data_IF_929597725609
#
_entry.id   IF_929597725609
#
_cell.length_a   1.000
_cell.length_b   1.000
_cell.length_c   1.000
_cell.angle_alpha   90.00
_cell.angle_beta   90.00
_cell.angle_gamma   90.00
#
_symmetry.space_group_name_H-M   'P 1'
#
loop_
_entity.id
_entity.type
_entity.pdbx_description
1 polymer ?
#
# COMPACT_ATOMS: atom_id res chain seq x y z
N UNK A 1 9.88 14.23 9.58
CA UNK A 1 10.23 14.27 11.19
C UNK A 1 11.54 13.53 11.35
N UNK A 2 12.18 14.04 12.10
CA UNK A 2 13.62 13.37 12.73
C UNK A 2 13.44 12.91 13.93
N UNK A 3 14.22 11.62 14.31
CA UNK A 3 14.03 10.65 15.53
C UNK A 3 14.87 12.24 16.88
N UNK A 4 15.26 13.00 16.44
CA UNK A 4 15.53 14.51 17.47
C UNK A 4 13.94 14.99 17.74
N UNK A 5 13.02 15.07 16.33
CA UNK A 5 11.95 15.84 16.67
C UNK A 5 10.61 14.99 17.54
N UNK A 6 10.80 13.28 17.17
CA UNK A 6 10.44 12.85 18.10
C UNK A 6 10.46 12.73 19.82
N UNK A 7 11.97 12.71 20.05
CA UNK A 7 12.51 12.80 21.60
C UNK A 7 12.02 13.90 21.73
N UNK A 8 11.94 15.14 21.15
CA UNK A 8 11.65 16.14 21.97
C UNK A 8 9.99 16.92 22.27
N UNK A 9 9.29 15.83 21.07
CA UNK A 9 7.89 15.58 21.19
C UNK A 9 7.64 15.00 21.79
N UNK A 10 8.04 14.02 23.00
CA UNK A 10 7.59 13.16 23.82
C UNK A 10 8.45 13.63 25.23
N UNK A 11 9.00 13.97 25.02
CA UNK A 11 9.66 15.03 26.76
C UNK A 11 8.47 16.37 26.84
N UNK A 12 8.10 16.76 25.71
CA UNK A 12 6.63 18.30 25.67
C UNK A 12 6.13 17.47 26.44
N UNK A 13 5.37 16.18 25.77
CA UNK A 13 3.77 16.05 25.96
C UNK A 13 3.99 15.08 27.21
N UNK A 14 5.10 13.94 27.22
CA UNK A 14 4.84 13.09 28.35
C UNK A 14 5.59 13.29 29.13
N UNK A 15 6.54 13.97 29.27
CA UNK A 15 7.68 14.31 30.40
C UNK A 15 8.86 13.58 30.64
N UNK A 16 8.50 12.34 29.60
CA UNK A 16 9.26 11.03 29.24
C UNK A 16 10.65 11.59 28.62
N UNK A 17 12.09 11.32 28.94
CA UNK A 17 13.27 10.85 28.31
C UNK A 17 13.61 9.85 27.92
N UNK A 18 13.32 9.76 26.29
CA UNK A 18 13.82 8.25 25.45
C UNK A 18 15.14 8.54 24.99
N UNK A 19 15.87 7.72 24.52
CA UNK A 19 17.38 7.55 23.77
C UNK A 19 17.05 7.09 22.34
N UNK A 20 17.75 7.81 21.56
CA UNK A 20 17.41 7.57 19.86
C UNK A 20 17.39 5.91 19.90
N UNK A 21 18.12 5.17 20.95
CA UNK A 21 18.65 3.68 20.50
C UNK A 21 17.00 3.21 20.94
N UNK A 22 16.32 3.75 22.02
CA UNK A 22 15.29 3.08 22.13
C UNK A 22 13.65 3.46 21.21
N UNK A 23 14.03 4.70 20.53
CA UNK A 23 13.48 5.04 19.69
C UNK A 23 13.22 3.61 18.21
N UNK A 24 14.79 3.88 17.85
CA UNK A 24 14.59 2.95 17.26
C UNK A 24 14.71 1.32 17.15
N UNK A 25 14.73 0.90 18.08
CA UNK A 25 14.42 -0.32 18.88
C UNK A 25 12.66 -0.90 18.69
N UNK A 26 12.11 0.10 19.00
CA UNK A 26 10.63 0.20 19.16
C UNK A 26 10.11 0.18 17.97
N UNK A 27 10.48 1.45 16.78
CA UNK A 27 10.42 1.29 15.55
C UNK A 27 10.58 0.07 14.95
N UNK A 28 11.72 -0.76 14.95
CA UNK A 28 12.13 -2.18 14.59
C UNK A 28 11.05 -3.06 14.95
N UNK A 29 10.64 -2.86 16.08
CA UNK A 29 9.60 -3.94 16.62
C UNK A 29 8.00 -3.88 16.10
N UNK A 30 7.82 -2.68 16.18
CA UNK A 30 6.71 -2.38 14.88
C UNK A 30 6.92 -2.43 13.63
N UNK A 31 8.17 -2.49 12.74
CA UNK A 31 8.14 -2.92 11.30
C UNK A 31 8.06 -4.37 11.65
N UNK A 32 8.19 -5.38 12.52
CA UNK A 32 7.61 -6.92 11.84
C UNK A 32 6.34 -6.82 11.98
N UNK A 33 5.56 -6.25 12.64
CA UNK A 33 4.18 -6.25 13.19
C UNK A 33 3.25 -6.14 11.46
N UNK A 34 4.10 -5.06 11.19
CA UNK A 34 3.72 -4.12 9.65
C UNK A 34 4.08 -5.32 8.52
N UNK A 35 5.10 -5.78 9.10
CA UNK A 35 4.96 -6.41 7.77
C UNK A 35 4.37 -7.96 7.51
N UNK A 36 4.16 -8.85 8.95
CA UNK A 36 2.97 -9.47 9.14
C UNK A 36 1.71 -8.97 8.92
N UNK A 37 1.18 -7.66 9.17
CA UNK A 37 -0.19 -7.13 8.46
C UNK A 37 -0.01 -7.29 6.99
N UNK A 38 0.98 -6.63 6.27
CA UNK A 38 0.76 -6.60 5.21
C UNK A 38 1.03 -7.88 4.02
N UNK A 39 1.30 -8.94 5.05
CA UNK A 39 1.36 -10.58 4.31
C UNK A 39 0.09 -11.32 4.81
N UNK A 40 -0.34 -10.48 5.34
CA UNK A 40 -1.64 -11.72 6.11
C UNK A 40 -2.27 -12.11 5.02
N UNK A 41 -3.12 -13.54 5.38
CA UNK A 41 -4.15 -13.71 3.79
C UNK A 41 -5.49 -12.51 4.08
N UNK A 42 -6.00 -13.09 3.00
CA UNK A 42 -7.21 -12.13 3.02
C UNK A 42 -8.40 -13.05 2.46
N UNK A 43 -9.87 -12.71 3.03
CA UNK A 43 -10.78 -13.19 2.33
C UNK A 43 -10.61 -13.08 0.81
N UNK A 44 -11.56 -14.25 0.09
CA UNK A 44 -11.44 -14.78 -0.80
C UNK A 44 -12.44 -13.45 -1.97
N UNK A 45 -13.51 -12.73 -1.31
CA UNK A 45 -14.47 -12.35 -2.42
C UNK A 45 -14.42 -10.83 -1.42
N UNK A 46 -14.49 -9.27 -2.13
CA UNK A 46 -14.69 -8.33 -1.78
C UNK A 46 -15.52 -7.78 -3.01
N UNK A 47 -16.67 -7.21 -2.16
CA UNK A 47 -17.87 -6.33 -2.80
C UNK A 47 -17.76 -5.10 -3.53
N UNK A 48 -16.66 -4.61 -2.97
CA UNK A 48 -15.81 -3.14 -3.20
C UNK A 48 -14.46 -3.29 -2.51
N UNK A 49 -13.78 -2.79 -3.85
CA UNK A 49 -12.18 -1.99 -3.86
C UNK A 49 -11.89 -0.96 -4.03
N UNK A 50 -11.72 -0.55 -2.78
CA UNK A 50 -10.74 0.93 -3.38
C UNK A 50 -9.43 1.07 -3.36
N UNK A 51 -9.21 1.69 -4.65
CA UNK A 51 -7.83 1.57 -5.00
C UNK A 51 -7.32 3.26 -4.77
N UNK A 52 -6.34 3.98 -4.35
CA UNK A 52 -6.28 5.08 -4.07
C UNK A 52 -4.17 5.78 -3.92
N UNK A 53 -4.10 6.81 -4.16
CA UNK A 53 -2.43 6.99 -4.35
C UNK A 53 -2.38 8.11 -3.15
N UNK A 54 -1.86 8.46 -2.23
CA UNK A 54 -1.10 9.51 -1.57
C UNK A 54 0.22 9.56 -1.60
N UNK A 55 0.51 11.15 -1.96
CA UNK A 55 2.01 11.40 -1.54
C UNK A 55 2.50 11.77 -0.63
N UNK A 56 3.51 10.55 -0.22
CA UNK A 56 4.55 10.31 1.27
C UNK A 56 6.01 11.48 1.08
N UNK A 57 6.74 11.86 2.16
CA UNK A 57 7.51 12.63 1.87
C UNK A 57 8.88 11.25 2.58
N UNK A 58 9.75 10.77 1.65
CA UNK A 58 10.54 9.80 2.31
C UNK A 58 11.65 10.54 2.29
N UNK A 59 12.61 10.12 3.15
CA UNK A 59 13.83 10.45 3.05
C UNK A 59 14.52 9.26 3.24
N UNK A 60 15.39 9.36 2.15
CA UNK A 60 16.16 8.35 1.83
C UNK A 60 18.18 9.22 1.54
N UNK A 61 18.75 8.34 1.67
CA UNK A 61 20.17 8.96 1.87
C UNK A 61 21.03 10.50 1.96
N UNK A 62 19.70 11.07 2.92
CA UNK A 62 19.51 12.59 3.28
C UNK A 62 19.22 13.15 2.35
N UNK A 63 18.38 12.75 1.21
CA UNK A 63 17.41 13.43 0.17
C UNK A 63 16.34 13.49 0.33
N UNK A 64 15.11 14.26 0.43
CA UNK A 64 13.99 13.94 0.53
C UNK A 64 13.07 13.80 -1.08
N UNK A 65 12.99 12.71 -1.00
CA UNK A 65 12.22 12.73 -2.26
C UNK A 65 10.73 12.11 -2.04
N UNK A 66 9.38 13.02 -2.83
CA UNK A 66 7.97 12.56 -2.83
C UNK A 66 7.74 10.97 -3.11
N UNK A 67 7.28 10.27 -2.77
CA UNK A 67 7.07 9.04 -3.09
C UNK A 67 5.62 8.47 -2.95
N UNK A 68 5.38 7.86 -3.89
CA UNK A 68 3.63 7.78 -3.95
C UNK A 68 3.46 6.65 -3.05
N UNK A 69 2.60 6.69 -2.31
CA UNK A 69 2.27 5.40 -1.71
C UNK A 69 0.84 5.05 -2.01
N UNK A 70 0.20 3.70 -2.59
CA UNK A 70 -0.84 3.28 -3.40
C UNK A 70 -1.29 2.42 -2.21
N UNK A 71 -2.92 2.45 -1.57
CA UNK A 71 -3.89 1.80 -0.79
C UNK A 71 -4.80 1.24 -1.11
N UNK A 72 -5.03 0.06 -0.81
CA UNK A 72 -6.26 -0.48 -0.97
C UNK A 72 -7.09 -1.02 0.02
N UNK A 73 -8.48 -0.22 -0.12
CA UNK A 73 -9.39 -0.63 0.87
C UNK A 73 -10.53 -1.35 0.69
N UNK A 74 -11.02 -2.68 1.03
CA UNK A 74 -11.98 -3.38 0.15
C UNK A 74 -12.94 -3.47 1.61
N UNK A 75 -14.45 -3.48 0.49
CA UNK A 75 -15.68 -3.67 1.70
C UNK A 75 -15.46 -5.12 1.66
N UNK A 76 -16.05 -5.78 2.73
CA UNK A 76 -16.42 -7.23 2.71
C UNK A 76 -17.88 -7.44 2.31
N UNK A 77 -18.38 -9.11 2.40
CA UNK A 77 -20.01 -9.40 2.30
C UNK A 77 -20.99 -8.57 3.30
N UNK A 78 -20.39 -8.15 4.52
CA UNK A 78 -21.25 -7.56 5.75
C UNK A 78 -20.67 -6.14 5.80
N UNK A 79 -20.35 -5.41 4.48
CA UNK A 79 -20.33 -4.04 4.40
C UNK A 79 -19.36 -3.41 5.65
N UNK A 80 -18.25 -4.17 5.82
CA UNK A 80 -17.37 -3.76 6.98
C UNK A 80 -15.80 -3.13 5.88
N UNK A 81 -15.50 -2.30 6.15
CA UNK A 81 -14.08 -1.65 5.24
C UNK A 81 -12.77 -2.14 5.91
N UNK A 82 -11.89 -2.77 5.35
CA UNK A 82 -11.12 -3.39 5.31
C UNK A 82 -9.66 -3.04 5.08
N UNK A 83 -8.95 -2.30 5.44
CA UNK A 83 -7.73 -1.62 4.61
C UNK A 83 -6.55 -3.09 4.07
N UNK A 84 -6.72 -3.65 2.92
CA UNK A 84 -5.74 -4.65 2.42
C UNK A 84 -4.60 -4.53 2.01
N UNK A 85 -3.90 -3.23 1.90
CA UNK A 85 -2.22 -3.23 1.46
C UNK A 85 -2.09 -1.84 1.37
N UNK A 86 -0.98 -1.37 1.89
CA UNK A 86 -0.15 -0.20 1.13
C UNK A 86 1.20 -0.83 0.74
N UNK A 87 1.31 -0.24 -0.70
CA UNK A 87 2.38 -0.25 -1.65
C UNK A 87 3.29 1.20 -1.87
N UNK A 88 4.41 1.07 -1.49
CA UNK A 88 5.16 2.19 -2.17
C UNK A 88 5.87 2.05 -3.16
N UNK A 89 5.41 2.95 -4.26
CA UNK A 89 5.98 3.02 -5.89
C UNK A 89 7.76 3.98 -5.09
N UNK A 90 8.68 3.05 -6.33
CA UNK A 90 9.88 3.69 -6.70
C UNK A 90 10.12 5.32 -7.11
N UNK A 91 9.00 5.42 -7.87
CA UNK A 91 8.91 6.61 -9.07
C UNK A 91 7.50 7.13 -9.11
N UNK A 92 7.37 8.31 -8.93
CA UNK A 92 5.33 8.65 -9.15
C UNK A 92 5.33 8.53 -10.31
N UNK A 93 4.13 7.57 -10.91
CA UNK A 93 3.61 7.27 -12.03
C UNK A 93 3.64 8.36 -13.06
N UNK A 94 3.51 9.48 -13.01
CA UNK A 94 3.65 10.69 -14.04
C UNK A 94 5.36 10.79 -14.36
N UNK A 95 6.16 10.39 -13.75
CA UNK A 95 7.19 10.48 -13.75
C UNK A 95 8.10 9.27 -14.67
N UNK A 96 7.20 7.86 -14.54
CA UNK A 96 7.35 6.67 -15.05
C UNK A 96 7.63 6.15 -16.36
N UNK A 97 8.06 5.65 -16.70
CA UNK A 97 8.29 5.33 -18.37
C UNK A 97 7.28 4.86 -18.59
N UNK A 98 6.96 4.74 -20.32
CA UNK A 98 5.57 3.80 -20.46
C UNK A 98 5.48 2.37 -20.13
N UNK A 99 4.52 2.25 -19.52
CA UNK A 99 4.39 0.82 -18.69
C UNK A 99 4.78 0.62 -17.86
N UNK A 100 5.28 0.97 -16.76
CA UNK A 100 5.85 1.05 -15.40
C UNK A 100 4.42 1.35 -14.52
N UNK A 101 3.61 2.07 -15.01
CA UNK A 101 2.27 1.85 -13.64
C UNK A 101 1.81 0.79 -14.30
N UNK A 102 1.57 0.22 -15.54
CA UNK A 102 1.01 -1.22 -15.33
C UNK A 102 1.48 -1.95 -14.79
N UNK A 103 2.63 -2.47 -14.84
CA UNK A 103 3.40 -3.05 -14.03
C UNK A 103 3.40 -3.21 -12.65
N UNK A 104 3.98 -2.16 -12.20
CA UNK A 104 3.42 -1.90 -10.71
C UNK A 104 1.55 -2.31 -10.52
N UNK A 105 0.27 -2.14 -10.89
CA UNK A 105 -0.27 -2.18 -10.48
C UNK A 105 -0.70 -3.80 -10.77
N UNK A 106 0.12 -4.78 -11.61
CA UNK A 106 0.04 -5.96 -12.08
C UNK A 106 0.36 -6.51 -10.71
N UNK A 107 1.75 -5.81 -10.15
CA UNK A 107 2.54 -6.59 -8.64
C UNK A 107 1.57 -6.35 -7.21
N UNK A 108 0.65 -5.33 -7.42
CA UNK A 108 -0.29 -5.18 -6.20
C UNK A 108 -1.51 -6.20 -6.55
N UNK A 109 -2.00 -6.80 -7.79
CA UNK A 109 -2.97 -7.49 -8.17
C UNK A 109 -2.60 -8.94 -7.56
N UNK A 110 -0.86 -9.01 -7.76
CA UNK A 110 -0.34 -10.44 -7.51
C UNK A 110 -0.45 -10.71 -6.66
N UNK A 111 0.00 -9.67 -5.71
CA UNK A 111 0.01 -9.97 -4.13
C UNK A 111 -1.12 -10.16 -3.15
N UNK A 112 -2.52 -9.22 -3.63
CA UNK A 112 -3.76 -9.42 -2.99
C UNK A 112 -3.72 -10.71 -3.95
N UNK A 113 -3.76 -11.37 -5.09
CA UNK A 113 -4.42 -12.76 -5.26
C UNK A 113 -3.50 -13.77 -4.46
N UNK A 114 -2.24 -13.72 -4.51
CA UNK A 114 -1.32 -14.77 -3.30
C UNK A 114 -1.82 -14.67 -1.89
N UNK A 115 -2.19 -13.61 -1.31
CA UNK A 115 -2.62 -13.30 0.09
C UNK A 115 -4.49 -14.00 -0.27
N UNK A 116 -4.69 -14.08 -1.16
CA UNK A 116 -6.36 -15.49 -0.93
C UNK A 116 -7.12 -14.79 -1.92
N UNK A 117 -7.24 -13.32 -2.55
CA UNK A 117 -8.54 -12.98 -2.55
C UNK A 117 -8.65 -13.45 -4.43
N UNK A 118 -9.70 -13.70 -4.85
CA UNK A 118 -10.43 -14.20 -5.88
C UNK A 118 -11.22 -13.87 -6.69
N UNK A 119 -12.29 -12.67 -5.83
CA UNK A 119 -13.70 -12.24 -6.69
C UNK A 119 -13.15 -10.87 -5.88
N UNK A 120 -13.42 -9.67 -6.90
CA UNK A 120 -13.78 -8.15 -6.56
C UNK A 120 -14.53 -7.90 -7.39
N UNK A 121 -15.64 -7.88 -6.82
CA UNK A 121 -17.03 -7.26 -8.06
C UNK A 121 -17.05 -6.16 -8.71
N UNK A 122 -16.48 -4.64 -7.76
CA UNK A 122 -16.31 -3.39 -8.13
C UNK A 122 -14.97 -2.75 -7.73
N UNK A 123 -14.44 -2.55 -8.66
CA UNK A 123 -12.98 -1.87 -8.49
C UNK A 123 -13.33 0.00 -8.97
N UNK A 124 -13.11 0.22 -7.62
CA UNK A 124 -12.83 2.01 -7.84
C UNK A 124 -11.20 2.23 -7.46
N UNK A 125 -11.29 3.43 -8.25
CA UNK A 125 -9.78 3.95 -8.58
C UNK A 125 -10.07 5.07 -9.30
N UNK A 126 -9.71 6.32 -8.54
CA UNK A 126 -9.49 7.80 -9.34
C UNK A 126 -8.11 8.20 -10.21
N UNK A 127 -8.23 8.01 -11.45
CA UNK A 127 -7.71 8.15 -12.28
C UNK A 127 -6.10 7.64 -12.24
N UNK A 128 -5.69 6.70 -11.69
CA UNK A 128 -4.95 5.93 -11.52
C UNK A 128 -3.99 5.78 -12.54
N UNK A 129 -2.95 6.16 -12.86
CA UNK A 129 -2.04 6.05 -14.70
C UNK A 129 -2.01 4.25 -14.74
N UNK A 130 -1.90 3.48 -15.62
CA UNK A 130 -1.44 2.16 -16.10
C UNK A 130 -2.87 1.46 -15.05
N UNK A 131 -3.67 1.91 -14.57
CA UNK A 131 -4.49 1.07 -13.63
C UNK A 131 -5.42 0.35 -14.69
N UNK A 132 -5.88 0.92 -15.54
CA UNK A 132 -6.90 0.20 -16.65
C UNK A 132 -5.90 -0.67 -17.69
N UNK A 133 -4.87 -0.64 -17.96
CA UNK A 133 -4.21 -1.46 -18.69
C UNK A 133 -3.56 -2.87 -18.01
N UNK A 134 -3.13 -3.02 -16.63
CA UNK A 134 -3.20 -3.86 -15.45
C UNK A 134 -4.43 -4.87 -16.05
N UNK A 135 -5.66 -3.85 -15.37
CA UNK A 135 -6.97 -4.67 -15.46
C UNK A 135 -7.26 -5.44 -16.80
N UNK A 136 -7.22 -4.92 -17.83
CA UNK A 136 -7.55 -5.61 -18.57
C UNK A 136 -6.47 -6.82 -19.03
N UNK A 137 -5.48 -6.97 -18.65
CA UNK A 137 -4.67 -7.83 -18.63
C UNK A 137 -4.93 -9.14 -17.64
N UNK A 138 -5.49 -8.83 -16.43
CA UNK A 138 -5.83 -9.85 -15.59
C UNK A 138 -7.08 -10.16 -15.88
N UNK A 139 -8.05 -9.90 -16.87
CA UNK A 139 -8.85 -10.91 -16.99
C UNK A 139 -8.70 -12.22 -17.39
N UNK A 140 -8.99 -13.11 -16.85
CA UNK A 140 -8.89 -14.61 -17.43
C UNK A 140 -9.73 -14.71 -19.17
N UNK A 141 -8.87 -14.47 -19.94
CA UNK A 141 -10.12 -15.01 -21.24
C UNK A 141 -11.77 -15.96 -21.10
N UNK A 142 -12.43 -15.36 -21.52
CA UNK A 142 -13.30 -16.18 -21.37
C UNK A 142 -13.12 -16.80 -22.89
N UNK A 143 -13.13 -18.17 -21.97
CA UNK A 143 -13.10 -19.20 -23.54
C UNK A 143 -14.89 -19.30 -23.73
N UNK A 144 -14.80 -18.83 -24.93
CA UNK A 144 -16.14 -18.88 -26.30
C UNK A 144 -16.30 -20.33 -26.22
N UNK A 145 -17.47 -20.53 -25.67
CA UNK A 145 -17.77 -22.33 -25.43
C UNK A 145 -19.05 -21.77 -27.17
N UNK A 146 -18.46 -22.43 -28.55
CA UNK A 146 -18.98 -22.83 -29.38
C UNK A 146 -19.77 -24.03 -29.04
#
# INVERSE_FOLDING_TARGET
MSVRDILHHLEQVYGTQLSAETVSRITDGVLEEVRAWQSRPLDPAWAVVFLDAIVVKVRDNHVVQNKPAYLAAGIDADGEKHVLGIWLAKTAPEAAAAGEGARFWNSVMTDLRNRGVRDILIACCDGLAGFEDAKARSRPSRATRS
#
